data_IF_534944753142
#
_entry.id   IF_534944753142
#
_cell.length_a   1.000
_cell.length_b   1.000
_cell.length_c   1.000
_cell.angle_alpha   90.00
_cell.angle_beta   90.00
_cell.angle_gamma   90.00
#
_symmetry.space_group_name_H-M   'P 1'
#
loop_
_entity.id
_entity.type
_entity.pdbx_description
1 polymer ?
#
# COMPACT_ATOMS: atom_id res chain seq x y z
N UNK A 1 6.35 12.93 -23.83
CA UNK A 1 6.26 13.71 -25.44
C UNK A 1 6.98 13.13 -26.64
N UNK A 2 6.19 13.42 -27.87
CA UNK A 2 6.83 12.56 -28.74
C UNK A 2 8.20 13.29 -29.69
N UNK A 3 8.57 13.04 -30.06
CA UNK A 3 10.25 13.81 -31.10
C UNK A 3 11.15 13.73 -29.57
N UNK A 4 11.99 14.47 -29.62
CA UNK A 4 13.11 14.79 -29.69
C UNK A 4 13.35 14.67 -28.10
N UNK A 5 12.08 15.37 -27.40
CA UNK A 5 12.04 15.19 -26.11
C UNK A 5 11.17 13.84 -25.63
N UNK A 6 11.23 12.44 -26.25
CA UNK A 6 10.40 11.22 -25.67
C UNK A 6 11.91 10.93 -24.80
N UNK A 7 11.05 10.51 -23.38
CA UNK A 7 11.58 9.74 -22.49
C UNK A 7 12.45 11.15 -21.42
N UNK A 8 12.38 12.69 -22.11
CA UNK A 8 13.31 13.26 -20.90
C UNK A 8 12.16 14.39 -20.15
N UNK A 9 11.15 14.31 -20.78
CA UNK A 9 9.75 14.35 -19.72
C UNK A 9 8.98 13.45 -19.61
N UNK A 10 8.97 13.21 -18.35
CA UNK A 10 7.69 12.35 -17.62
C UNK A 10 6.76 13.00 -16.79
N UNK A 11 5.94 12.32 -16.65
CA UNK A 11 4.87 12.41 -15.84
C UNK A 11 4.58 12.21 -14.01
N UNK A 12 4.26 12.40 -13.38
CA UNK A 12 4.46 11.80 -11.66
C UNK A 12 3.01 10.38 -11.75
N UNK A 13 3.36 9.37 -11.21
CA UNK A 13 2.53 8.54 -11.37
C UNK A 13 1.26 9.03 -10.11
N UNK A 14 0.27 8.22 -9.96
CA UNK A 14 -0.87 8.52 -10.02
C UNK A 14 -0.98 9.23 -8.09
N UNK A 15 -0.47 7.99 -7.34
CA UNK A 15 -0.06 7.79 -6.06
C UNK A 15 1.62 8.09 -5.64
N UNK A 16 2.02 8.25 -6.08
CA UNK A 16 3.71 8.44 -5.92
C UNK A 16 3.65 10.11 -5.67
N UNK A 17 4.39 10.32 -4.36
CA UNK A 17 5.06 11.85 -3.76
C UNK A 17 5.97 12.26 -3.82
N UNK A 18 7.31 13.47 -3.66
CA UNK A 18 8.35 13.17 -3.40
C UNK A 18 8.70 13.36 -1.60
N UNK A 19 9.74 12.91 -1.29
CA UNK A 19 10.27 13.22 0.16
C UNK A 19 11.27 14.13 0.44
N UNK A 20 11.01 14.77 1.32
CA UNK A 20 11.65 16.03 2.02
C UNK A 20 13.29 15.87 1.54
N UNK A 21 13.85 15.10 0.83
CA UNK A 21 14.61 15.04 0.28
C UNK A 21 15.14 14.98 -0.93
N UNK A 22 13.67 14.99 -1.59
CA UNK A 22 13.46 14.97 -3.23
C UNK A 22 13.36 13.56 -3.66
N UNK A 23 13.08 12.34 -3.27
CA UNK A 23 13.32 11.41 -3.75
C UNK A 23 11.62 10.79 -4.42
N UNK A 24 11.34 10.24 -4.77
CA UNK A 24 10.72 9.82 -5.55
C UNK A 24 9.63 8.49 -4.49
N UNK A 25 8.58 8.22 -3.77
CA UNK A 25 8.24 7.58 -3.15
C UNK A 25 6.44 6.64 -3.63
N UNK A 26 6.63 5.59 -3.31
CA UNK A 26 5.52 4.78 -3.85
C UNK A 26 4.62 4.22 -2.69
N UNK A 27 3.02 4.44 -2.38
CA UNK A 27 2.89 3.65 -1.55
C UNK A 27 2.39 2.06 -1.51
N UNK A 28 2.64 1.59 -0.32
CA UNK A 28 2.40 -0.10 -0.08
C UNK A 28 1.47 0.28 0.73
N UNK A 29 0.53 -1.61 0.93
CA UNK A 29 0.50 -2.04 2.12
C UNK A 29 1.13 -3.41 2.88
N UNK A 30 1.60 -3.23 4.11
CA UNK A 30 2.09 -4.17 4.32
C UNK A 30 1.51 -5.61 4.29
N UNK A 31 1.99 -6.40 4.11
CA UNK A 31 1.77 -7.74 4.12
C UNK A 31 2.61 -8.88 5.53
N UNK A 32 2.08 -9.48 6.27
CA UNK A 32 2.42 -10.59 7.36
C UNK A 32 2.34 -11.99 7.21
N UNK A 33 2.95 -13.06 7.20
CA UNK A 33 2.65 -14.27 7.56
C UNK A 33 1.51 -14.73 6.32
N UNK A 34 1.72 -14.33 4.77
CA UNK A 34 0.37 -14.24 4.11
C UNK A 34 -0.87 -13.84 3.97
N UNK A 35 -0.79 -12.45 4.74
CA UNK A 35 -1.87 -12.20 5.11
C UNK A 35 -1.70 -9.85 4.84
N UNK A 36 -2.17 -9.59 3.90
CA UNK A 36 -2.14 -7.98 3.65
C UNK A 36 -3.03 -7.30 4.71
N UNK A 37 -2.34 -6.53 5.54
CA UNK A 37 -2.47 -5.76 6.56
C UNK A 37 -2.96 -4.45 6.36
N UNK A 38 -4.29 -4.53 6.75
CA UNK A 38 -4.88 -3.02 6.75
C UNK A 38 -4.26 -1.93 8.01
N UNK A 39 -3.29 -0.78 8.05
CA UNK A 39 -2.90 0.09 8.71
C UNK A 39 -3.56 1.23 9.29
N UNK A 40 -4.06 1.88 10.04
CA UNK A 40 -4.48 3.30 10.34
C UNK A 40 -3.53 3.99 11.25
N UNK A 41 -3.35 5.32 11.20
CA UNK A 41 -2.49 6.51 12.25
C UNK A 41 -3.75 7.08 12.99
N UNK A 42 -3.46 6.74 14.33
CA UNK A 42 -4.12 7.70 15.21
C UNK A 42 -4.16 9.07 15.70
N UNK A 43 -5.53 9.67 14.80
CA UNK A 43 -5.65 11.01 15.21
C UNK A 43 -6.01 11.95 16.03
N UNK A 44 -7.24 10.79 17.12
CA UNK A 44 -7.56 10.96 18.62
C UNK A 44 -6.78 10.12 19.23
N UNK A 45 -6.66 9.93 20.65
CA UNK A 45 -6.68 8.96 21.48
C UNK A 45 -7.48 8.32 22.01
N UNK A 46 -8.49 9.07 22.23
CA UNK A 46 -9.54 8.95 23.22
C UNK A 46 -9.22 8.91 24.69
N UNK A 47 -9.97 7.55 25.27
CA UNK A 47 -9.81 7.41 26.46
C UNK A 47 -8.91 5.74 26.01
N UNK A 48 -8.39 5.47 24.89
CA UNK A 48 -7.49 4.08 24.83
C UNK A 48 -6.16 4.57 25.34
N UNK A 49 -5.50 3.33 24.79
CA UNK A 49 -4.06 3.20 25.03
C UNK A 49 -3.46 3.70 24.08
N UNK A 50 -3.48 3.83 22.86
CA UNK A 50 -2.35 4.58 21.99
C UNK A 50 -2.02 6.06 21.78
N UNK A 51 -0.71 5.59 21.06
CA UNK A 51 -0.21 7.34 21.40
C UNK A 51 -0.74 8.09 19.93
N UNK A 52 -0.91 9.87 20.15
CA UNK A 52 -1.10 9.95 18.82
C UNK A 52 -0.21 9.69 17.73
N UNK A 53 -0.59 9.64 16.42
CA UNK A 53 0.54 9.33 15.23
C UNK A 53 0.83 8.06 15.17
N UNK A 54 0.65 6.98 16.21
CA UNK A 54 0.67 5.83 16.35
C UNK A 54 0.32 4.41 15.00
N UNK A 55 0.96 4.34 14.72
CA UNK A 55 0.15 3.16 13.48
C UNK A 55 -0.07 2.24 13.78
N UNK A 56 -0.95 1.29 14.13
CA UNK A 56 -1.69 0.36 14.22
C UNK A 56 -2.72 -0.70 13.28
N UNK A 57 -2.60 -1.49 13.16
CA UNK A 57 -3.50 -2.39 12.85
C UNK A 57 -5.36 -2.25 12.80
N UNK A 58 -6.00 -2.46 11.94
CA UNK A 58 -7.42 -2.95 11.98
C UNK A 58 -7.97 -3.64 12.75
N UNK A 59 -7.27 -4.46 13.04
CA UNK A 59 -7.58 -5.78 14.27
C UNK A 59 -7.30 -5.05 15.51
N UNK A 60 -6.64 -4.29 15.63
CA UNK A 60 -5.50 -3.86 16.93
C UNK A 60 -6.87 -2.52 17.46
N UNK A 61 -6.92 -1.82 16.22
CA UNK A 61 -7.81 -0.44 16.58
C UNK A 61 -9.38 -1.30 16.86
N UNK A 62 -9.85 -1.93 16.11
CA UNK A 62 -11.03 -2.47 15.94
C UNK A 62 -11.56 -2.70 17.58
N UNK A 63 -10.50 -4.37 18.13
CA UNK A 63 -10.22 -4.51 19.50
C UNK A 63 -10.17 -3.42 20.55
N UNK A 64 -9.44 -2.57 20.15
CA UNK A 64 -9.71 -1.42 21.40
C UNK A 64 -11.19 -0.67 21.55
N UNK A 65 -11.40 -0.14 20.16
CA UNK A 65 -12.87 0.14 20.21
C UNK A 65 -13.70 -0.17 20.64
N UNK A 66 -13.85 -1.58 20.76
CA UNK A 66 -14.70 -2.16 20.93
C UNK A 66 -14.71 -2.87 22.52
N UNK A 67 -13.67 -2.44 23.20
CA UNK A 67 -13.35 -2.24 24.59
C UNK A 67 -14.07 -0.88 25.40
N UNK A 68 -13.27 -0.17 24.63
CA UNK A 68 -14.10 1.50 24.82
C UNK A 68 -15.18 1.39 24.78
N UNK A 69 -15.94 1.46 24.24
CA UNK A 69 -17.15 1.25 23.49
C UNK A 69 -18.49 0.51 24.73
N UNK A 70 -17.45 -0.76 24.99
CA UNK A 70 -18.83 -1.48 25.85
C UNK A 70 -18.12 -1.03 27.35
N UNK A 71 -17.26 -0.31 27.80
CA UNK A 71 -16.91 0.66 28.86
C UNK A 71 -17.57 2.02 28.83
N UNK A 72 -18.24 2.75 27.90
CA UNK A 72 -19.26 3.76 27.86
C UNK A 72 -17.91 4.78 27.25
N UNK A 73 -16.64 4.63 27.23
CA UNK A 73 -15.32 5.94 26.85
C UNK A 73 -15.26 6.01 25.50
N UNK A 74 -14.63 7.55 25.43
CA UNK A 74 -14.72 8.08 24.09
C UNK A 74 -13.47 6.58 23.39
N UNK A 75 -14.04 6.59 22.50
CA UNK A 75 -13.16 5.84 20.85
C UNK A 75 -11.87 6.31 20.33
N UNK A 76 -11.15 5.87 20.27
CA UNK A 76 -9.88 6.11 19.04
C UNK A 76 -10.09 6.43 17.90
N UNK A 77 -9.81 7.56 17.37
CA UNK A 77 -10.37 7.68 15.63
C UNK A 77 -8.78 7.73 15.02
N UNK A 78 -8.27 7.26 13.82
CA UNK A 78 -7.53 6.81 13.24
C UNK A 78 -7.89 7.13 11.59
N UNK A 79 -7.06 7.16 10.78
CA UNK A 79 -6.96 7.43 9.24
C UNK A 79 -6.22 6.32 8.58
N UNK A 80 -6.98 5.75 7.74
CA UNK A 80 -6.20 4.63 6.86
C UNK A 80 -4.11 5.39 6.84
N UNK A 81 -3.53 4.21 6.74
CA UNK A 81 -1.97 4.81 6.29
C UNK A 81 -1.22 3.66 5.46
N UNK A 82 -1.26 4.23 4.69
CA UNK A 82 0.16 3.54 3.45
C UNK A 82 1.60 3.88 3.88
N UNK A 83 1.99 2.73 3.67
CA UNK A 83 3.86 2.92 3.90
C UNK A 83 4.73 3.10 2.77
N UNK A 84 4.86 4.22 2.22
CA UNK A 84 5.68 5.01 1.45
C UNK A 84 7.27 4.39 1.14
N UNK A 85 7.38 4.09 0.75
CA UNK A 85 9.13 3.24 0.14
C UNK A 85 9.56 4.21 -1.08
N UNK A 86 10.86 4.58 -0.55
CA UNK A 86 11.28 5.13 -1.86
C UNK A 86 12.25 3.81 -3.09
N UNK A 87 12.79 4.26 -3.99
CA UNK A 87 13.02 2.97 -4.50
C UNK A 87 14.48 2.00 -4.17
N UNK A 88 15.27 2.83 -3.37
CA UNK A 88 16.30 2.05 -2.77
C UNK A 88 15.57 1.15 -1.46
N UNK A 89 14.31 1.53 -0.52
CA UNK A 89 14.06 1.34 0.32
C UNK A 89 13.22 -0.31 -0.48
N UNK A 90 12.20 0.13 -1.41
CA UNK A 90 11.65 -1.14 -1.97
C UNK A 90 12.31 -2.15 -2.45
N UNK A 91 13.49 -1.84 -3.04
CA UNK A 91 14.25 -2.98 -3.46
C UNK A 91 14.69 -4.08 -2.38
N UNK A 92 15.05 -3.59 -1.16
CA UNK A 92 14.66 -4.41 -0.24
C UNK A 92 13.79 -5.95 0.23
N UNK A 93 12.51 -5.49 -0.34
CA UNK A 93 11.29 -6.13 0.18
C UNK A 93 10.86 -6.73 -1.39
N UNK A 94 9.90 -7.69 -0.86
CA UNK A 94 9.20 -8.73 -1.91
C UNK A 94 7.54 -7.81 -1.91
N UNK A 95 7.30 -7.70 -3.24
CA UNK A 95 6.15 -7.04 -3.40
C UNK A 95 4.92 -7.89 -4.28
N UNK A 96 3.86 -7.98 -3.90
CA UNK A 96 2.81 -8.39 -4.53
C UNK A 96 2.23 -7.68 -5.47
N UNK A 97 1.88 -7.88 -6.72
CA UNK A 97 0.83 -7.07 -7.49
C UNK A 97 -0.10 -6.90 -7.12
N UNK A 98 -1.10 -5.78 -6.98
CA UNK A 98 -2.57 -4.90 -6.63
C UNK A 98 -3.52 -6.07 -6.89
N UNK A 99 -3.65 -6.88 -8.14
CA UNK A 99 -4.32 -8.07 -8.79
C UNK A 99 -4.05 -9.38 -7.76
N UNK A 100 -3.36 -9.08 -6.97
CA UNK A 100 -2.84 -10.81 -6.00
C UNK A 100 -4.43 -10.86 -5.96
N UNK A 101 -4.97 -11.68 -5.56
CA UNK A 101 -6.52 -12.20 -5.03
C UNK A 101 -6.52 -12.80 -3.43
N UNK A 102 -7.00 -12.31 -2.22
CA UNK A 102 -7.06 -12.18 -1.24
C UNK A 102 -8.39 -12.66 -0.86
N UNK A 103 -8.65 -13.19 -0.09
CA UNK A 103 -9.61 -13.92 1.08
C UNK A 103 -10.37 -12.43 1.77
N UNK A 104 -11.09 -13.05 2.44
CA UNK A 104 -12.43 -12.08 3.14
C UNK A 104 -11.10 -11.58 4.23
N UNK A 105 -10.87 -12.60 5.17
CA UNK A 105 -9.79 -12.08 6.02
C UNK A 105 -8.36 -11.07 5.26
N UNK A 106 -8.26 -11.03 4.17
CA UNK A 106 -6.93 -10.46 3.89
C UNK A 106 -5.87 -11.48 3.44
N UNK A 107 -5.94 -12.91 3.52
CA UNK A 107 -4.93 -13.68 3.10
C UNK A 107 -5.15 -13.81 1.72
N UNK A 108 -3.90 -14.44 1.37
CA UNK A 108 -3.39 -14.59 -0.27
C UNK A 108 -3.90 -16.11 -0.33
N UNK A 109 -4.91 -15.93 -1.68
CA UNK A 109 -5.95 -17.69 -1.78
C UNK A 109 -4.97 -18.35 -2.55
N UNK A 110 -3.69 -17.89 -3.02
CA UNK A 110 -2.64 -18.82 -3.59
C UNK A 110 -1.56 -18.90 -2.90
N UNK A 111 -0.68 -20.06 -2.48
CA UNK A 111 -0.25 -20.36 -1.73
C UNK A 111 1.14 -19.84 -2.38
N UNK A 112 1.36 -19.56 -3.61
CA UNK A 112 2.31 -19.03 -4.68
C UNK A 112 1.61 -17.93 -5.60
N UNK A 113 2.36 -16.73 -5.05
CA UNK A 113 2.12 -15.01 -5.32
C UNK A 113 3.17 -14.10 -6.51
N UNK A 114 2.66 -13.71 -7.50
CA UNK A 114 3.31 -13.21 -8.75
C UNK A 114 3.70 -11.90 -7.74
N UNK A 115 4.96 -11.41 -7.61
CA UNK A 115 5.86 -10.81 -6.98
C UNK A 115 7.07 -9.93 -7.72
N UNK A 116 7.42 -8.99 -7.55
CA UNK A 116 8.83 -8.35 -7.65
C UNK A 116 9.26 -7.83 -6.42
N UNK A 117 10.95 -8.37 -6.40
CA UNK A 117 11.76 -8.36 -5.73
C UNK A 117 12.91 -7.87 -6.89
N UNK A 118 13.91 -6.61 -6.01
CA UNK A 118 14.99 -6.04 -6.84
C UNK A 118 14.78 -5.95 -8.31
N UNK A 119 13.86 -5.12 -8.47
CA UNK A 119 12.95 -4.86 -9.73
C UNK A 119 13.09 -6.12 -10.99
N UNK A 120 13.59 -7.55 -10.08
CA UNK A 120 12.87 -8.81 -11.16
C UNK A 120 11.30 -8.90 -10.76
N UNK A 121 10.43 -10.15 -11.26
CA UNK A 121 9.61 -10.63 -11.29
C UNK A 121 9.96 -12.04 -11.29
N UNK A 122 9.19 -12.72 -9.45
CA UNK A 122 9.60 -13.52 -8.88
C UNK A 122 7.85 -14.53 -8.50
N UNK A 123 8.19 -15.42 -8.69
CA UNK A 123 6.99 -16.47 -7.95
C UNK A 123 7.23 -16.73 -6.72
N UNK A 124 6.65 -16.99 -5.23
CA UNK A 124 6.90 -16.63 -4.63
C UNK A 124 6.15 -17.33 -3.41
N UNK A 125 6.31 -17.98 -2.73
CA UNK A 125 5.66 -18.92 -1.38
C UNK A 125 4.69 -17.06 -0.76
N UNK A 126 3.45 -17.07 0.02
CA UNK A 126 2.86 -15.91 0.28
C UNK A 126 3.32 -15.28 1.44
N UNK A 127 4.04 -16.41 2.30
CA UNK A 127 4.67 -16.14 3.69
C UNK A 127 5.52 -15.23 3.59
N UNK A 128 6.30 -15.04 2.13
CA UNK A 128 7.32 -13.87 1.80
C UNK A 128 6.91 -12.96 1.12
N UNK A 129 5.75 -12.96 1.02
CA UNK A 129 5.65 -11.33 0.69
C UNK A 129 5.61 -10.27 1.94
N UNK A 130 6.58 -9.00 1.57
CA UNK A 130 6.66 -8.21 2.46
C UNK A 130 5.39 -7.01 2.58
N UNK A 131 5.46 -6.73 0.61
CA UNK A 131 4.52 -5.70 0.87
C UNK A 131 3.39 -5.78 -0.33
N UNK A 132 2.35 -5.42 -0.66
CA UNK A 132 0.94 -5.71 -1.80
C UNK A 132 1.33 -3.80 -2.04
N UNK A 133 0.75 -3.79 -2.93
CA UNK A 133 1.06 -2.55 -4.37
C UNK A 133 -0.28 -2.00 -3.76
N UNK A 134 -1.09 -1.08 -3.90
CA UNK A 134 -2.27 -0.22 -2.91
C UNK A 134 -3.46 -0.72 -4.41
N UNK A 135 -3.28 -0.69 -5.39
CA UNK A 135 -3.94 -0.12 -6.69
C UNK A 135 -3.28 -0.87 -8.27
N UNK A 136 -3.70 -0.60 -8.53
CA UNK A 136 -3.26 -0.82 -9.90
C UNK A 136 -2.82 0.24 -11.04
N UNK A 137 -3.50 1.01 -10.55
CA UNK A 137 -3.36 2.44 -10.86
C UNK A 137 -2.27 3.57 -10.32
N UNK A 138 -1.51 2.88 -9.80
CA UNK A 138 -0.23 3.51 -9.18
C UNK A 138 1.04 3.67 -9.96
N UNK A 139 0.69 2.90 -11.52
CA UNK A 139 1.56 2.63 -12.32
C UNK A 139 1.63 3.58 -13.17
N UNK A 140 0.18 4.45 -13.29
CA UNK A 140 -0.25 5.08 -14.21
C UNK A 140 -0.50 6.66 -13.66
N UNK A 141 0.15 7.56 -14.94
CA UNK A 141 -0.26 8.85 -14.87
C UNK A 141 -1.46 9.29 -14.36
N UNK A 142 -1.75 10.21 -13.51
CA UNK A 142 -3.71 10.86 -13.54
C UNK A 142 -4.36 11.14 -15.29
N UNK A 143 -3.93 11.52 -16.13
CA UNK A 143 -4.01 11.68 -17.11
C UNK A 143 -4.05 10.37 -18.31
N UNK A 144 -2.96 9.27 -17.88
CA UNK A 144 -3.58 7.85 -18.53
C UNK A 144 -4.74 7.18 -18.09
N UNK A 145 -4.66 7.61 -16.00
CA UNK A 145 -5.44 7.04 -15.44
C UNK A 145 -7.00 7.28 -15.56
N UNK A 146 -7.18 8.23 -16.82
CA UNK A 146 -8.38 8.72 -17.37
C UNK A 146 -8.87 8.08 -18.70
N UNK A 147 -8.48 7.16 -19.34
CA UNK A 147 -8.31 6.22 -20.58
C UNK A 147 -9.09 5.04 -20.27
N UNK A 148 -10.21 4.79 -20.58
CA UNK A 148 -11.11 3.53 -19.98
C UNK A 148 -10.28 2.60 -20.88
N UNK A 149 -10.55 1.32 -19.99
CA UNK A 149 -9.74 0.05 -21.24
C UNK A 149 -8.40 -0.10 -21.45
N UNK A 150 -7.94 1.05 -20.74
CA UNK A 150 -6.25 0.93 -21.03
C UNK A 150 -5.12 0.01 -20.96
N UNK A 151 -5.89 -0.94 -20.29
CA UNK A 151 -5.27 -2.51 -20.40
C UNK A 151 -5.65 -3.42 -21.78
N UNK A 152 -6.45 -2.78 -22.88
CA UNK A 152 -6.62 -3.63 -23.98
C UNK A 152 -5.65 -2.29 -25.33
N UNK A 153 -5.06 -1.03 -24.88
CA UNK A 153 -4.78 -0.68 -26.26
C UNK A 153 -3.22 -0.60 -25.70
N UNK A 154 -2.67 -0.70 -26.85
CA UNK A 154 -1.68 -1.03 -27.53
C UNK A 154 -0.53 0.64 -26.73
N UNK A 155 0.81 0.09 -26.07
CA UNK A 155 1.79 1.40 -25.92
C UNK A 155 2.62 1.96 -26.73
#
# INVERSE_FOLDING_TARGET
>A
PEGPNIGLISSLATYARINDYGFIESPYKKADDGRVLHHFRVLKVGDGSFRLGQIVTGDELDAENEKLEAAGKRLVDAEPHAFYLSAWEEEKYIIAQANARLDEKGYFVNDRVIARAGGDFVTVERDRIDYIDISPKQLVSVAAALIPFLENDDA
#
